data_IF_003075535390
#
_entry.id   IF_003075535390
#
_cell.length_a   1.000
_cell.length_b   1.000
_cell.length_c   1.000
_cell.angle_alpha   90.00
_cell.angle_beta   90.00
_cell.angle_gamma   90.00
#
_symmetry.space_group_name_H-M   'P 1'
#
loop_
_entity.id
_entity.type
_entity.pdbx_description
1 polymer ?
#
# COMPACT_ATOMS: atom_id res chain seq x y z
N UNK A 1 7.82 15.84 -5.62
CA UNK A 1 7.60 14.10 -5.29
C UNK A 1 6.59 13.70 -6.79
N UNK A 2 7.15 13.54 -7.79
CA UNK A 2 6.37 13.02 -9.24
C UNK A 2 5.29 12.22 -8.98
N UNK A 3 4.69 12.07 -9.15
CA UNK A 3 3.53 11.11 -8.92
C UNK A 3 3.52 10.35 -9.98
N UNK A 4 4.29 9.15 -10.42
CA UNK A 4 4.44 8.21 -11.78
C UNK A 4 3.14 7.12 -11.98
N UNK A 5 2.54 7.21 -13.25
CA UNK A 5 1.53 6.05 -13.11
C UNK A 5 2.26 4.74 -13.24
N UNK A 6 1.81 3.84 -12.18
CA UNK A 6 2.30 2.43 -12.09
C UNK A 6 1.62 1.80 -12.84
N UNK A 7 1.59 0.73 -13.65
CA UNK A 7 0.61 -0.51 -14.10
C UNK A 7 1.05 -1.25 -13.28
N UNK A 8 0.36 -2.09 -12.96
CA UNK A 8 -0.07 -3.95 -12.60
C UNK A 8 -0.31 -4.47 -13.51
N UNK A 9 -0.16 -5.92 -13.02
CA UNK A 9 -0.65 -6.96 -14.00
C UNK A 9 -2.02 -7.66 -14.08
N UNK A 10 -2.11 -7.00 -12.48
CA UNK A 10 -3.72 -7.89 -11.67
C UNK A 10 -3.64 -6.95 -10.58
N UNK A 11 -4.69 -7.79 -9.84
CA UNK A 11 -5.45 -6.50 -8.52
C UNK A 11 -4.24 -7.48 -7.23
N UNK A 12 -4.01 -8.63 -7.44
CA UNK A 12 -3.05 -8.89 -6.61
C UNK A 12 -1.18 -8.72 -6.26
N UNK A 13 -1.26 -8.16 -7.49
CA UNK A 13 0.10 -7.23 -8.14
C UNK A 13 -0.07 -5.78 -7.44
N UNK A 14 -1.32 -5.22 -7.80
CA UNK A 14 -1.51 -4.25 -7.70
C UNK A 14 -1.49 -3.93 -5.89
N UNK A 15 -2.43 -4.40 -5.09
CA UNK A 15 -2.43 -4.68 -4.08
C UNK A 15 -1.25 -4.97 -3.01
N UNK A 16 -0.09 -5.82 -3.61
CA UNK A 16 1.12 -6.42 -3.17
C UNK A 16 2.00 -4.81 -3.05
N UNK A 17 2.25 -4.46 -4.12
CA UNK A 17 3.13 -2.86 -4.83
C UNK A 17 2.70 -1.79 -3.82
N UNK A 18 1.06 -1.71 -3.27
CA UNK A 18 0.79 -0.86 -2.65
C UNK A 18 1.28 -1.20 -1.19
N UNK A 19 0.85 -2.19 -1.27
CA UNK A 19 1.60 -2.52 0.43
C UNK A 19 3.10 -2.52 0.62
N UNK A 20 3.42 -3.07 0.14
CA UNK A 20 5.48 -2.61 -0.06
C UNK A 20 5.36 -1.06 -0.03
N UNK A 21 4.96 -0.12 -0.62
CA UNK A 21 4.97 1.23 -0.43
C UNK A 21 4.57 2.11 0.61
N UNK A 22 3.66 1.43 1.11
CA UNK A 22 2.85 1.89 2.34
C UNK A 22 4.41 1.62 3.65
N UNK A 23 4.42 0.15 3.19
CA UNK A 23 5.50 -0.19 4.17
C UNK A 23 6.65 -0.03 4.38
N UNK A 24 7.21 0.77 3.37
CA UNK A 24 8.54 1.00 3.10
C UNK A 24 8.44 2.90 3.25
N UNK A 25 7.33 3.65 3.44
CA UNK A 25 7.06 4.74 4.02
C UNK A 25 6.73 4.64 5.70
N UNK A 26 6.23 3.61 5.88
CA UNK A 26 5.76 3.65 7.53
C UNK A 26 7.69 3.01 8.21
N UNK A 27 7.98 2.38 7.67
CA UNK A 27 9.59 1.99 8.36
C UNK A 27 10.53 3.26 8.24
N UNK A 28 10.87 4.08 7.32
CA UNK A 28 11.09 5.27 7.28
C UNK A 28 10.46 6.41 7.87
N UNK A 29 9.29 6.36 8.37
CA UNK A 29 8.49 7.31 8.90
C UNK A 29 8.15 7.04 10.06
N UNK A 30 8.57 6.58 11.55
CA UNK A 30 7.81 5.14 12.37
C UNK A 30 6.86 6.35 12.95
N UNK A 31 6.08 8.04 12.83
CA UNK A 31 5.83 8.77 13.04
C UNK A 31 4.83 9.37 12.33
N UNK A 32 4.82 8.97 11.09
CA UNK A 32 3.58 9.06 9.75
C UNK A 32 2.17 8.84 10.65
N UNK A 33 1.35 10.16 10.08
CA UNK A 33 0.24 10.36 9.77
C UNK A 33 -0.47 10.15 8.93
N UNK A 34 -1.35 8.48 8.47
CA UNK A 34 -1.37 8.39 7.44
C UNK A 34 -3.10 8.22 7.26
N UNK A 35 -3.92 9.24 6.31
CA UNK A 35 -5.26 8.90 5.79
C UNK A 35 -5.43 7.89 5.25
N UNK A 36 -6.39 6.96 5.62
CA UNK A 36 -6.54 5.51 4.83
C UNK A 36 -8.03 5.59 3.75
N UNK A 37 -8.09 5.19 2.48
CA UNK A 37 -9.17 4.77 2.32
C UNK A 37 -10.33 3.92 2.69
N UNK A 38 -11.63 3.66 2.36
CA UNK A 38 -12.54 2.78 2.63
C UNK A 38 -12.99 2.14 1.30
N UNK A 39 -13.43 0.76 1.44
CA UNK A 39 -13.87 0.18 0.12
C UNK A 39 -12.73 -0.84 0.33
N UNK A 40 -13.26 -1.43 -1.75
CA UNK A 40 -12.96 -3.21 -1.41
C UNK A 40 -11.49 -2.78 -2.10
N UNK A 41 -11.56 -1.72 -3.30
CA UNK A 41 -9.71 -1.92 -3.55
C UNK A 41 -8.51 -1.56 -2.63
N UNK A 42 -8.81 -1.55 -1.59
CA UNK A 42 -7.82 -1.31 -0.79
C UNK A 42 -7.70 -2.80 0.43
N UNK A 43 -8.77 -3.19 0.19
CA UNK A 43 -9.12 -4.39 1.60
C UNK A 43 -7.56 -5.40 1.32
N UNK A 44 -7.21 -5.96 0.16
CA UNK A 44 -6.20 -7.11 0.13
C UNK A 44 -4.81 -6.39 0.43
N UNK A 45 -4.63 -5.05 0.00
CA UNK A 45 -3.47 -4.57 0.28
C UNK A 45 -3.37 -4.25 1.72
N UNK A 46 -4.23 -4.28 2.89
CA UNK A 46 -4.67 -3.71 4.21
C UNK A 46 -4.30 -5.79 4.75
N UNK A 47 -5.04 -6.24 4.29
CA UNK A 47 -4.57 -7.77 4.42
C UNK A 47 -3.41 -7.99 4.61
N UNK A 48 -2.42 -7.75 3.54
CA UNK A 48 -0.77 -7.73 3.57
C UNK A 48 -0.45 -7.35 4.33
N UNK A 49 -0.48 -5.82 4.64
CA UNK A 49 0.36 -5.25 5.86
C UNK A 49 -0.29 -5.62 7.51
N UNK A 50 -1.35 -6.28 7.45
CA UNK A 50 -1.68 -6.78 8.78
C UNK A 50 -0.75 -7.92 9.22
N UNK A 51 -0.94 -8.91 7.85
CA UNK A 51 0.38 -10.44 7.78
C UNK A 51 1.66 -9.75 7.90
N UNK A 52 1.90 -8.54 7.70
CA UNK A 52 3.41 -8.15 7.56
C UNK A 52 4.49 -8.75 6.49
N UNK A 53 3.61 -9.06 5.53
CA UNK A 53 3.50 -9.14 4.20
C UNK A 53 2.42 -10.26 3.94
#
# INVERSE_FOLDING_TARGET
MTQGMAAARDYADMSRRAAEHVYRFIEATPRAVIALPTGETPRLMYSLLIEAL
#
